data_IF_942946999388
#
_entry.id   IF_942946999388
#
_cell.length_a   1.000
_cell.length_b   1.000
_cell.length_c   1.000
_cell.angle_alpha   90.00
_cell.angle_beta   90.00
_cell.angle_gamma   90.00
#
_symmetry.space_group_name_H-M   'P 1'
#
loop_
_entity.id
_entity.type
_entity.pdbx_description
1 polymer ?
#
# COMPACT_ATOMS: atom_id res chain seq x y z
N UNK A 1 -33.30 6.34 -12.84
CA UNK A 1 -33.28 5.76 -13.54
C UNK A 1 -32.00 5.11 -13.16
N UNK A 2 -31.83 3.41 -13.73
CA UNK A 2 -30.17 3.32 -13.47
C UNK A 2 -29.84 2.57 -14.75
N UNK A 3 -28.78 2.87 -14.96
CA UNK A 3 -27.91 2.36 -16.30
C UNK A 3 -27.65 0.68 -16.38
N UNK A 4 -27.95 0.09 -17.29
CA UNK A 4 -27.06 -1.12 -17.22
C UNK A 4 -26.66 -1.24 -18.58
N UNK A 5 -24.62 -1.90 -18.23
CA UNK A 5 -23.93 -2.27 -19.49
C UNK A 5 -23.68 -3.41 -18.92
N UNK A 6 -23.70 -4.15 -20.00
CA UNK A 6 -22.38 -5.23 -20.53
C UNK A 6 -21.39 -5.29 -20.80
N UNK A 7 -20.46 -6.04 -20.58
CA UNK A 7 -18.54 -5.86 -21.27
C UNK A 7 -18.10 -7.54 -20.57
N UNK A 8 -17.73 -7.69 -21.32
CA UNK A 8 -17.00 -9.02 -21.26
C UNK A 8 -15.15 -9.06 -21.20
N UNK A 9 -14.64 -9.42 -20.39
CA UNK A 9 -12.75 -9.58 -20.61
C UNK A 9 -12.34 -10.79 -20.07
N UNK A 10 -11.47 -11.03 -20.92
CA UNK A 10 -10.82 -12.37 -20.59
C UNK A 10 -9.01 -12.18 -20.07
N UNK A 11 -8.59 -13.36 -19.44
CA UNK A 11 -7.67 -13.10 -18.67
C UNK A 11 -6.45 -14.40 -18.68
N UNK A 12 -5.10 -14.70 -19.26
CA UNK A 12 -5.19 -15.98 -19.61
C UNK A 12 -4.24 -15.94 -18.45
N UNK A 13 -3.74 -17.13 -17.61
CA UNK A 13 -2.72 -17.44 -16.73
C UNK A 13 -2.12 -18.95 -17.31
N UNK A 14 -1.09 -18.69 -16.99
CA UNK A 14 -0.06 -20.00 -17.42
C UNK A 14 -0.25 -20.60 -16.40
N UNK A 15 -0.41 -22.19 -15.96
CA UNK A 15 -0.44 -23.48 -15.29
C UNK A 15 0.70 -23.43 -14.20
N UNK A 16 1.64 -23.07 -15.10
CA UNK A 16 3.42 -23.21 -14.46
C UNK A 16 3.17 -22.20 -13.22
N UNK A 17 2.28 -20.97 -13.25
CA UNK A 17 2.51 -20.09 -12.37
C UNK A 17 1.85 -20.27 -10.82
N UNK A 18 0.60 -21.69 -10.86
CA UNK A 18 0.55 -22.15 -10.06
C UNK A 18 1.67 -22.43 -8.77
N UNK A 19 2.72 -22.56 -9.63
CA UNK A 19 4.22 -23.56 -8.48
C UNK A 19 4.87 -22.32 -8.38
N UNK A 20 4.50 -20.97 -8.67
CA UNK A 20 5.45 -19.63 -8.65
C UNK A 20 5.04 -18.95 -7.08
N UNK A 21 3.56 -18.73 -8.18
CA UNK A 21 2.57 -18.13 -7.61
C UNK A 21 2.69 -18.12 -5.59
N UNK A 22 3.17 -16.69 -4.73
CA UNK A 22 2.42 -17.27 -3.28
C UNK A 22 1.44 -16.86 -2.96
N UNK A 23 0.45 -17.43 -2.25
CA UNK A 23 -0.46 -17.18 -1.49
C UNK A 23 -0.56 -15.22 -1.14
N UNK A 24 -2.03 -14.52 -2.17
CA UNK A 24 -1.98 -13.06 -1.64
C UNK A 24 -1.01 -12.61 -2.86
N UNK A 25 -1.00 -13.21 -3.57
CA UNK A 25 0.22 -12.64 -4.99
C UNK A 25 -1.25 -12.88 -6.40
N UNK A 26 -1.16 -11.62 -6.94
CA UNK A 26 -2.53 -11.71 -8.18
C UNK A 26 -1.73 -11.33 -9.92
N UNK A 27 -2.31 -11.99 -10.30
CA UNK A 27 -2.62 -11.29 -11.66
C UNK A 27 -3.53 -10.61 -12.52
N UNK A 28 -3.06 -9.51 -13.04
CA UNK A 28 -4.63 -8.79 -13.16
C UNK A 28 -4.99 -8.28 -14.61
N UNK A 29 -5.90 -8.40 -15.33
CA UNK A 29 -6.21 -8.10 -16.83
C UNK A 29 -6.21 -7.15 -16.84
N UNK A 30 -6.04 -6.07 -18.65
CA UNK A 30 -5.83 -4.90 -18.69
C UNK A 30 -7.37 -4.06 -17.89
N UNK A 31 -7.28 -2.71 -17.52
CA UNK A 31 -8.27 -2.25 -17.22
C UNK A 31 -8.97 -1.18 -18.48
N UNK A 32 -10.14 -1.93 -18.29
CA UNK A 32 -11.36 -1.42 -19.55
C UNK A 32 -12.22 -0.11 -18.65
N UNK A 33 -12.24 0.96 -19.56
CA UNK A 33 -13.50 1.70 -19.75
C UNK A 33 -15.24 1.10 -19.28
N UNK A 34 -15.46 1.50 -18.29
CA UNK A 34 -16.99 0.95 -18.51
C UNK A 34 -17.75 1.61 -19.49
N UNK A 35 -18.66 1.45 -20.08
CA UNK A 35 -19.43 2.28 -21.20
C UNK A 35 -20.02 3.33 -20.62
N UNK A 36 -19.72 4.45 -21.45
CA UNK A 36 -20.44 5.67 -20.99
C UNK A 36 -20.16 6.49 -19.66
N UNK A 37 -19.20 5.62 -19.23
CA UNK A 37 -18.17 6.39 -17.62
C UNK A 37 -17.00 6.07 -17.95
N UNK A 38 -16.69 7.67 -18.69
CA UNK A 38 -14.90 7.69 -19.06
C UNK A 38 -13.91 8.04 -17.69
N UNK A 39 -14.33 7.88 -16.93
CA UNK A 39 -13.74 8.05 -15.57
C UNK A 39 -13.81 6.45 -14.53
N UNK A 40 -14.51 5.78 -14.87
CA UNK A 40 -14.69 4.37 -14.58
C UNK A 40 -14.27 3.35 -15.02
N UNK A 41 -13.29 2.39 -14.40
CA UNK A 41 -12.84 1.27 -15.11
C UNK A 41 -12.93 -0.07 -14.00
N UNK A 42 -12.65 -0.61 -15.05
CA UNK A 42 -12.99 -2.42 -14.13
C UNK A 42 -11.90 -3.28 -15.43
N UNK A 43 -11.45 -4.29 -14.12
CA UNK A 43 -10.36 -5.19 -14.28
C UNK A 43 -11.21 -6.46 -13.30
N UNK A 44 -9.99 -7.70 -14.27
CA UNK A 44 -10.14 -9.13 -13.55
C UNK A 44 -8.94 -9.33 -12.46
N UNK A 45 -8.70 -9.58 -11.52
CA UNK A 45 -7.69 -9.70 -10.14
C UNK A 45 -7.91 -11.78 -10.46
N UNK A 46 -6.90 -12.45 -10.67
CA UNK A 46 -6.78 -13.49 -10.48
C UNK A 46 -5.86 -14.01 -9.47
N UNK A 47 -5.74 -14.44 -8.46
CA UNK A 47 -5.34 -15.40 -7.47
C UNK A 47 -4.66 -16.12 -7.84
N UNK A 48 -3.57 -17.09 -8.59
CA UNK A 48 -3.58 -18.95 -8.51
C UNK A 48 -3.55 -19.44 -7.31
N UNK A 49 -2.85 -18.84 -6.28
CA UNK A 49 -3.02 -19.76 -5.37
C UNK A 49 -4.09 -18.85 -4.02
N UNK A 50 -4.49 -18.22 -4.76
CA UNK A 50 -5.80 -17.90 -3.77
C UNK A 50 -5.07 -16.46 -2.92
N UNK A 51 -6.11 -15.96 -2.29
CA UNK A 51 -6.41 -14.11 -2.09
C UNK A 51 -5.54 -14.37 -0.56
N UNK A 52 -5.62 -15.72 0.14
CA UNK A 52 -5.33 -15.74 1.38
C UNK A 52 -4.54 -17.02 1.52
N UNK A 53 -3.45 -17.08 2.25
CA UNK A 53 -2.79 -18.64 2.56
C UNK A 53 -3.45 -19.47 2.84
N UNK A 54 -5.11 -19.54 3.65
CA UNK A 54 -5.90 -20.44 4.11
C UNK A 54 -6.44 -20.97 3.05
N UNK A 55 -6.31 -19.85 1.79
CA UNK A 55 -6.93 -20.08 0.34
C UNK A 55 -6.11 -21.16 -0.98
N UNK A 56 -4.85 -20.92 -0.19
CA UNK A 56 -3.96 -21.50 -1.09
C UNK A 56 -3.80 -22.88 -2.26
N UNK A 57 -4.84 -23.86 -1.63
CA UNK A 57 -5.35 -24.74 -2.77
C UNK A 57 -6.89 -24.40 -3.49
N UNK A 58 -6.63 -23.47 -3.79
CA UNK A 58 -7.74 -22.86 -4.79
C UNK A 58 -7.37 -21.45 -5.37
N UNK A 59 -7.80 -21.47 -7.11
CA UNK A 59 -7.45 -19.75 -7.90
C UNK A 59 -8.77 -19.36 -6.84
N UNK A 60 -8.41 -17.83 -6.79
CA UNK A 60 -9.64 -17.10 -6.33
C UNK A 60 -9.41 -16.00 -7.42
N UNK A 61 -11.09 -15.19 -8.06
CA UNK A 61 -11.19 -14.27 -9.15
C UNK A 61 -11.85 -13.71 -8.59
N UNK A 62 -11.42 -12.13 -9.02
CA UNK A 62 -12.15 -11.12 -8.36
C UNK A 62 -12.75 -9.85 -9.50
N UNK A 63 -13.51 -9.47 -9.72
CA UNK A 63 -14.23 -8.41 -10.26
C UNK A 63 -13.85 -7.23 -9.50
N UNK A 64 -13.35 -6.15 -10.51
CA UNK A 64 -12.69 -4.54 -9.91
C UNK A 64 -12.97 -3.36 -10.35
N UNK A 65 -13.58 -2.44 -9.89
CA UNK A 65 -13.72 -1.13 -10.51
C UNK A 65 -12.78 -0.47 -9.68
N UNK A 66 -12.65 0.78 -10.97
CA UNK A 66 -12.05 2.24 -10.12
C UNK A 66 -12.76 2.45 -8.64
N UNK A 67 -13.99 2.98 -8.64
CA UNK A 67 -14.36 3.21 -7.68
C UNK A 67 -15.42 2.77 -7.15
N UNK A 68 -15.53 2.99 -5.65
CA UNK A 68 -16.87 1.93 -4.85
C UNK A 68 -18.37 2.32 -5.81
N UNK A 69 -19.40 1.51 -5.21
CA UNK A 69 -21.09 2.42 -5.54
C UNK A 69 -21.80 2.06 -6.97
N UNK A 70 -21.15 0.89 -7.34
CA UNK A 70 -21.57 -0.15 -8.42
C UNK A 70 -22.33 -1.20 -7.82
N UNK A 71 -23.53 -1.75 -8.73
CA UNK A 71 -24.03 -2.88 -8.15
C UNK A 71 -23.48 -4.00 -9.88
N UNK A 72 -23.19 -4.64 -9.49
CA UNK A 72 -22.48 -5.87 -10.72
C UNK A 72 -23.12 -6.91 -10.77
N UNK A 73 -23.80 -7.67 -11.73
CA UNK A 73 -23.87 -9.32 -11.81
C UNK A 73 -22.88 -9.22 -12.57
N UNK A 74 -21.99 -10.77 -12.33
CA UNK A 74 -20.56 -11.02 -13.04
C UNK A 74 -20.90 -12.23 -12.81
N UNK A 75 -20.62 -12.96 -14.33
CA UNK A 75 -20.52 -14.59 -14.43
C UNK A 75 -19.33 -14.53 -14.79
N UNK A 76 -18.49 -15.28 -13.89
CA UNK A 76 -17.15 -16.26 -14.15
C UNK A 76 -17.15 -17.52 -14.89
N UNK A 77 -16.52 -17.43 -15.69
CA UNK A 77 -15.86 -18.66 -16.63
C UNK A 77 -14.31 -19.14 -16.72
N UNK A 78 -14.21 -20.11 -15.53
CA UNK A 78 -12.71 -20.67 -16.18
C UNK A 78 -13.17 -21.34 -17.26
N UNK A 79 -12.52 -20.56 -18.74
CA UNK A 79 -12.56 -21.32 -19.83
C UNK A 79 -11.09 -22.58 -20.09
N UNK A 80 -11.73 -23.55 -19.56
CA UNK A 80 -10.91 -25.00 -20.49
C UNK A 80 -11.70 -25.70 -20.99
N UNK A 81 -10.96 -26.07 -22.44
CA UNK A 81 -11.65 -26.56 -23.61
C UNK A 81 -13.12 -28.01 -23.11
N UNK A 82 -13.08 -28.54 -21.99
CA UNK A 82 -14.00 -29.19 -21.47
C UNK A 82 -14.45 -28.81 -20.06
N UNK A 83 -14.67 -27.87 -18.89
CA UNK A 83 -15.07 -27.61 -17.57
C UNK A 83 -15.08 -26.08 -17.75
N UNK A 84 -16.71 -25.90 -17.21
CA UNK A 84 -17.39 -24.67 -17.47
C UNK A 84 -17.74 -24.56 -15.96
N UNK A 85 -16.82 -23.79 -14.77
CA UNK A 85 -17.20 -23.32 -13.68
C UNK A 85 -18.29 -21.82 -14.02
N UNK A 86 -19.30 -22.06 -13.89
CA UNK A 86 -19.86 -20.52 -13.71
C UNK A 86 -20.29 -20.71 -12.31
N UNK A 87 -20.46 -19.18 -12.14
CA UNK A 87 -20.95 -18.51 -10.84
C UNK A 87 -21.01 -17.34 -10.63
N UNK A 88 -22.74 -16.99 -10.13
CA UNK A 88 -23.39 -15.54 -10.36
C UNK A 88 -23.33 -15.21 -9.07
N UNK A 89 -23.07 -13.87 -9.15
CA UNK A 89 -22.81 -13.34 -7.37
C UNK A 89 -23.07 -11.70 -7.83
N UNK A 90 -24.15 -11.06 -6.78
CA UNK A 90 -24.20 -9.90 -6.63
C UNK A 90 -23.08 -9.61 -5.93
N UNK A 91 -22.69 -7.73 -6.37
CA UNK A 91 -21.96 -7.06 -5.21
C UNK A 91 -22.49 -5.92 -5.05
N UNK A 92 -23.33 -5.35 -3.73
CA UNK A 92 -24.15 -3.97 -3.83
C UNK A 92 -23.05 -3.48 -3.34
N UNK A 93 -22.65 -2.20 -3.88
CA UNK A 93 -21.69 -1.13 -3.45
C UNK A 93 -20.46 -1.23 -3.19
N UNK A 94 -19.51 -2.27 -3.43
CA UNK A 94 -18.31 -2.54 -3.04
C UNK A 94 -17.16 -1.93 -4.43
N UNK A 95 -16.01 -1.61 -4.27
CA UNK A 95 -14.93 -1.77 -5.45
C UNK A 95 -14.38 -3.07 -6.11
N UNK A 96 -14.68 -3.93 -5.02
CA UNK A 96 -14.65 -5.38 -6.14
C UNK A 96 -15.76 -6.61 -5.43
N UNK A 97 -15.62 -7.58 -6.05
CA UNK A 97 -16.40 -8.54 -6.05
C UNK A 97 -15.83 -9.84 -6.60
N UNK A 98 -15.45 -11.09 -5.74
CA UNK A 98 -14.98 -12.14 -6.51
C UNK A 98 -15.40 -13.32 -5.83
N UNK A 99 -14.72 -14.47 -5.92
CA UNK A 99 -15.20 -15.57 -5.80
C UNK A 99 -13.55 -15.90 -5.16
N UNK A 100 -13.45 -16.47 -3.38
CA UNK A 100 -12.39 -16.61 -2.70
C UNK A 100 -12.15 -18.39 -2.91
N UNK A 101 -13.13 -19.18 -3.57
CA UNK A 101 -12.83 -20.35 -3.85
C UNK A 101 -13.13 -20.56 -5.20
N UNK A 102 -12.94 -20.56 -6.75
CA UNK A 102 -13.12 -20.37 -7.74
C UNK A 102 -13.11 -21.89 -8.89
N UNK A 103 -12.21 -22.02 -8.19
CA UNK A 103 -11.82 -23.37 -8.67
C UNK A 103 -10.61 -23.67 -7.69
N UNK A 104 -10.79 -25.41 -7.40
CA UNK A 104 -9.78 -26.00 -6.91
C UNK A 104 -8.40 -26.41 -7.61
N UNK A 105 -6.84 -26.21 -7.25
CA UNK A 105 -6.20 -26.78 -8.19
C UNK A 105 -6.26 -28.34 -8.42
N UNK A 106 -6.93 -29.30 -7.37
CA UNK A 106 -7.02 -30.92 -7.62
C UNK A 106 -7.84 -30.87 -8.92
N UNK A 107 -9.35 -30.08 -8.87
CA UNK A 107 -9.69 -29.88 -10.25
C UNK A 107 -9.36 -29.19 -11.44
N UNK A 108 -8.08 -28.39 -11.37
CA UNK A 108 -7.15 -28.19 -12.00
C UNK A 108 -6.32 -29.06 -12.64
N UNK A 109 -5.78 -29.40 -11.89
CA UNK A 109 -4.82 -30.53 -12.59
C UNK A 109 -5.18 -31.90 -12.46
N UNK A 110 -6.48 -32.27 -12.13
CA UNK A 110 -6.88 -33.54 -12.30
C UNK A 110 -7.69 -33.70 -13.68
N UNK A 111 -8.18 -32.76 -14.67
CA UNK A 111 -8.10 -33.17 -15.97
C UNK A 111 -7.10 -32.79 -16.48
N UNK A 112 -6.99 -34.02 -17.48
CA UNK A 112 -5.48 -34.44 -18.20
C UNK A 112 -5.10 -33.45 -19.60
N UNK A 113 -5.47 -32.50 -19.25
CA UNK A 113 -5.88 -31.75 -20.57
C UNK A 113 -5.31 -30.06 -19.99
N UNK A 114 -4.18 -29.80 -19.48
CA UNK A 114 -3.80 -28.30 -19.81
C UNK A 114 -3.07 -28.30 -21.21
N UNK A 115 -4.08 -28.20 -22.29
CA UNK A 115 -3.81 -27.72 -23.64
C UNK A 115 -2.51 -26.84 -23.73
N UNK A 116 -1.12 -26.67 -23.91
CA UNK A 116 0.14 -25.85 -23.84
C UNK A 116 -0.04 -25.17 -22.76
N UNK A 117 -0.33 -25.43 -21.26
CA UNK A 117 0.08 -25.28 -20.30
C UNK A 117 -0.84 -23.93 -19.61
N UNK A 118 -1.89 -23.16 -20.38
CA UNK A 118 -2.50 -22.50 -20.41
C UNK A 118 -4.26 -22.47 -19.90
N UNK A 119 -4.25 -21.38 -18.64
CA UNK A 119 -6.01 -21.48 -18.47
C UNK A 119 -6.42 -20.24 -18.44
N UNK A 120 -8.01 -20.28 -18.97
CA UNK A 120 -8.33 -18.51 -19.25
C UNK A 120 -9.56 -18.49 -18.57
N UNK A 121 -9.78 -17.28 -17.53
CA UNK A 121 -11.07 -16.44 -16.80
C UNK A 121 -11.07 -15.92 -17.84
N UNK A 122 -12.51 -15.85 -17.90
CA UNK A 122 -13.61 -14.63 -19.03
C UNK A 122 -14.39 -14.68 -17.86
N UNK A 123 -15.14 -13.26 -17.85
CA UNK A 123 -15.99 -12.05 -17.18
C UNK A 123 -16.39 -11.84 -17.80
N UNK A 124 -17.76 -12.05 -17.59
CA UNK A 124 -18.73 -11.26 -18.38
C UNK A 124 -19.72 -10.22 -17.41
N UNK A 125 -20.05 -9.28 -17.24
CA UNK A 125 -20.27 -8.09 -16.01
C UNK A 125 -21.03 -7.63 -16.40
N UNK A 126 -22.07 -7.41 -15.72
CA UNK A 126 -23.56 -6.50 -16.15
C UNK A 126 -23.42 -4.97 -15.15
N UNK A 127 -22.76 -3.55 -15.44
CA UNK A 127 -22.95 -3.16 -14.27
C UNK A 127 -24.36 -2.15 -14.36
N UNK A 128 -24.69 -2.20 -12.95
CA UNK A 128 -25.69 -1.55 -12.86
C UNK A 128 -25.53 0.17 -12.53
N UNK A 129 -25.70 1.27 -13.06
CA UNK A 129 -25.47 2.58 -12.47
C UNK A 129 -26.40 3.38 -12.17
N UNK A 130 -26.09 3.63 -10.73
CA UNK A 130 -27.27 4.71 -10.13
C UNK A 130 -27.38 6.27 -11.14
N UNK A 131 -28.74 6.62 -11.09
CA UNK A 131 -28.76 7.83 -11.60
C UNK A 131 -28.00 9.07 -10.92
N UNK A 132 -27.20 9.93 -11.21
CA UNK A 132 -26.71 10.81 -10.83
C UNK A 132 -25.37 10.44 -10.60
N UNK A 133 -24.73 9.52 -10.63
CA UNK A 133 -22.98 8.75 -10.14
C UNK A 133 -22.47 9.32 -11.19
N UNK A 134 -23.19 9.29 -13.06
CA UNK A 134 -22.28 9.52 -14.19
C UNK A 134 -21.67 10.81 -13.97
N UNK A 135 -22.48 11.98 -13.41
CA UNK A 135 -22.35 13.54 -13.40
C UNK A 135 -21.44 13.61 -12.25
N UNK A 136 -21.06 12.92 -11.15
CA UNK A 136 -20.47 13.33 -10.52
C UNK A 136 -18.59 13.15 -11.29
N UNK A 137 -18.86 11.72 -11.37
CA UNK A 137 -17.60 11.12 -12.28
C UNK A 137 -17.02 11.73 -12.91
N UNK A 138 -17.85 12.84 -14.28
CA UNK A 138 -17.22 13.73 -15.29
C UNK A 138 -16.21 14.68 -14.06
N UNK A 139 -16.50 14.93 -12.69
CA UNK A 139 -15.70 15.84 -12.72
C UNK A 139 -14.27 15.57 -11.89
N UNK A 140 -14.18 14.77 -11.71
CA UNK A 140 -12.80 13.80 -11.45
C UNK A 140 -11.77 13.88 -12.20
N UNK A 141 -10.63 14.86 -12.50
CA UNK A 141 -9.37 14.55 -13.52
C UNK A 141 -8.52 13.14 -12.68
N UNK A 142 -8.61 12.62 -13.76
CA UNK A 142 -7.31 11.59 -13.15
C UNK A 142 -6.54 11.82 -14.67
N UNK A 143 -5.13 11.34 -14.07
CA UNK A 143 -4.08 10.72 -15.52
C UNK A 143 -3.34 9.83 -14.93
N UNK A 144 -2.76 9.34 -15.99
CA UNK A 144 -2.06 8.26 -15.98
C UNK A 144 -0.57 8.59 -16.52
N UNK A 145 0.57 8.50 -15.88
CA UNK A 145 1.74 8.20 -16.49
C UNK A 145 2.59 6.86 -16.65
N UNK A 146 3.15 6.58 -17.02
CA UNK A 146 4.10 5.58 -17.16
C UNK A 146 5.53 5.15 -17.56
N UNK A 147 6.12 4.62 -16.71
CA UNK A 147 7.43 4.41 -17.23
C UNK A 147 8.26 2.78 -17.10
N UNK A 148 9.19 2.58 -18.20
CA UNK A 148 9.43 1.32 -18.41
C UNK A 148 11.11 1.47 -18.02
N UNK A 149 11.50 0.61 -17.38
CA UNK A 149 13.06 0.57 -16.90
C UNK A 149 13.38 -0.88 -17.61
N UNK A 150 14.38 -1.14 -18.37
CA UNK A 150 15.18 -1.86 -19.02
C UNK A 150 16.47 -2.19 -18.03
N UNK A 151 16.26 -3.67 -17.89
CA UNK A 151 17.88 -3.77 -17.45
C UNK A 151 18.41 -5.22 -17.81
N UNK A 152 19.74 -5.75 -17.76
CA UNK A 152 19.73 -6.30 -18.20
C UNK A 152 19.95 -7.85 -17.04
N UNK A 153 19.37 -8.79 -16.87
CA UNK A 153 19.08 -9.60 -16.36
C UNK A 153 20.41 -10.21 -15.60
N UNK A 154 21.71 -10.17 -16.34
CA UNK A 154 22.82 -10.49 -15.52
C UNK A 154 22.92 -9.38 -14.05
N UNK A 155 22.61 -8.00 -14.77
CA UNK A 155 22.43 -7.63 -13.14
C UNK A 155 22.06 -7.88 -11.89
N UNK A 156 21.11 -9.10 -11.96
CA UNK A 156 20.91 -9.68 -10.76
C UNK A 156 21.84 -10.30 -9.93
N UNK A 157 22.77 -10.85 -11.03
CA UNK A 157 23.87 -11.74 -10.14
C UNK A 157 24.77 -11.08 -9.88
N UNK A 158 24.94 -9.60 -10.23
CA UNK A 158 26.36 -8.57 -9.99
C UNK A 158 25.51 -7.74 -8.78
N UNK A 159 24.80 -7.11 -8.99
CA UNK A 159 24.02 -6.52 -7.31
C UNK A 159 24.06 -7.00 -6.19
N UNK A 160 23.93 -6.68 -5.14
CA UNK A 160 24.18 -7.01 -3.99
C UNK A 160 23.53 -6.62 -3.19
N UNK A 161 22.07 -6.80 -2.21
CA UNK A 161 21.31 -6.70 -1.20
C UNK A 161 21.94 -4.90 -0.99
N UNK A 162 20.34 -4.22 -0.70
CA UNK A 162 20.42 -2.84 -0.56
C UNK A 162 21.12 -2.03 -1.84
N UNK A 163 22.00 -2.74 -2.68
CA UNK A 163 22.03 -1.49 -3.88
C UNK A 163 21.10 -1.52 -4.77
N UNK A 164 20.75 -0.46 -5.17
CA UNK A 164 19.80 0.75 -6.15
C UNK A 164 19.97 1.29 -7.31
N UNK A 165 19.15 1.18 -7.83
CA UNK A 165 19.10 2.27 -9.96
C UNK A 165 18.11 2.94 -8.90
N UNK A 166 18.27 3.97 -9.32
CA UNK A 166 17.49 5.36 -8.54
C UNK A 166 16.74 5.97 -10.60
N UNK A 167 15.84 5.89 -10.76
CA UNK A 167 15.29 6.90 -11.90
C UNK A 167 15.20 8.38 -11.76
N UNK A 168 15.50 8.20 -13.00
CA UNK A 168 15.04 10.01 -13.22
C UNK A 168 13.97 10.41 -12.57
N UNK A 169 13.64 11.73 -11.87
CA UNK A 169 12.18 12.05 -12.06
C UNK A 169 11.40 12.65 -12.75
N UNK A 170 10.24 12.23 -12.69
CA UNK A 170 9.49 12.76 -13.56
C UNK A 170 8.20 14.20 -12.93
N UNK A 171 8.19 14.89 -13.36
CA UNK A 171 6.97 15.82 -13.26
C UNK A 171 5.66 15.78 -14.32
N UNK A 172 4.86 15.45 -13.52
CA UNK A 172 3.67 15.58 -14.58
C UNK A 172 2.66 16.13 -14.09
N UNK A 173 2.10 16.87 -14.08
CA UNK A 173 0.66 18.25 -13.76
C UNK A 173 1.03 18.70 -12.12
N UNK A 174 2.73 19.30 -12.02
CA UNK A 174 2.95 19.42 -10.71
C UNK A 174 3.28 18.31 -9.75
N UNK A 175 3.17 17.37 -9.76
CA UNK A 175 3.54 16.14 -9.42
C UNK A 175 4.91 15.28 -9.82
N UNK A 176 6.13 15.19 -8.74
CA UNK A 176 7.10 14.86 -9.33
C UNK A 176 7.01 13.44 -8.44
N UNK A 177 7.15 12.22 -9.51
CA UNK A 177 7.60 11.16 -8.89
C UNK A 177 8.51 10.13 -9.62
N UNK A 178 8.75 9.42 -8.87
CA UNK A 178 10.43 8.83 -9.73
C UNK A 178 10.36 6.77 -8.63
N UNK A 179 11.06 6.02 -9.06
CA UNK A 179 11.17 4.81 -8.24
C UNK A 179 12.58 4.57 -8.12
N UNK A 180 12.69 3.64 -6.99
CA UNK A 180 14.21 3.14 -6.87
C UNK A 180 13.94 1.76 -7.44
N UNK A 181 14.46 0.93 -7.58
CA UNK A 181 14.78 -0.48 -7.72
C UNK A 181 16.10 -1.68 -7.22
N UNK A 182 15.66 -2.07 -6.80
CA UNK A 182 16.59 -3.07 -5.69
C UNK A 182 16.58 -4.21 -6.42
N UNK A 183 17.43 -4.79 -7.77
CA UNK A 183 17.71 -5.45 -8.15
C UNK A 183 17.53 -7.16 -7.44
N UNK A 184 18.65 -6.94 -5.94
CA UNK A 184 18.64 -8.06 -5.19
C UNK A 184 17.78 -7.77 -4.22
N UNK A 185 16.69 -7.03 -3.42
CA UNK A 185 16.40 -6.84 -2.33
C UNK A 185 16.61 -5.45 -1.97
N UNK A 186 15.94 -5.07 -0.79
CA UNK A 186 16.64 -3.75 -0.26
C UNK A 186 17.31 -4.11 1.12
N UNK A 187 17.13 -5.13 1.78
CA UNK A 187 17.67 -5.83 2.54
C UNK A 187 18.40 -7.28 2.44
N UNK A 188 19.34 -7.89 3.55
CA UNK A 188 19.84 -8.85 2.66
C UNK A 188 18.56 -10.07 3.08
N UNK A 189 17.25 -9.38 3.94
CA UNK A 189 16.61 -10.62 4.53
C UNK A 189 15.56 -10.30 2.75
N UNK A 190 15.61 -9.80 1.69
CA UNK A 190 15.19 -9.71 0.44
C UNK A 190 15.68 -9.62 -0.59
N UNK A 191 17.11 -10.53 -0.53
CA UNK A 191 18.08 -10.78 -1.48
C UNK A 191 17.76 -11.96 -2.62
N UNK A 192 16.19 -12.79 -2.30
CA UNK A 192 16.20 -13.60 -3.16
C UNK A 192 14.84 -12.94 -4.05
N UNK A 193 14.60 -11.51 -4.01
CA UNK A 193 13.88 -10.88 -4.82
C UNK A 193 14.11 -9.61 -5.43
N UNK A 194 13.65 -9.11 -6.24
CA UNK A 194 13.72 -7.51 -6.91
C UNK A 194 12.57 -6.84 -6.31
N UNK A 195 12.98 -6.11 -5.77
CA UNK A 195 12.46 -5.01 -4.77
C UNK A 195 11.94 -3.31 -5.68
N UNK A 196 10.80 -2.70 -5.41
CA UNK A 196 10.27 -1.57 -6.34
C UNK A 196 9.97 -0.73 -5.21
N UNK A 197 10.30 0.68 -4.99
CA UNK A 197 9.82 1.82 -4.52
C UNK A 197 9.31 2.61 -5.00
N UNK A 198 8.12 3.06 -5.49
CA UNK A 198 7.64 4.48 -6.08
C UNK A 198 7.67 5.73 -4.82
N UNK A 199 8.29 6.81 -5.32
CA UNK A 199 8.34 8.00 -4.83
C UNK A 199 7.75 8.85 -5.19
N UNK A 200 6.99 9.71 -4.26
CA UNK A 200 6.14 10.74 -4.82
C UNK A 200 6.13 12.05 -4.02
N UNK A 201 6.84 13.30 -4.56
CA UNK A 201 6.84 14.50 -4.33
C UNK A 201 6.09 15.73 -4.74
N UNK A 202 5.87 17.08 -4.39
CA UNK A 202 5.09 17.77 -4.77
C UNK A 202 3.32 17.76 -5.35
N UNK A 203 2.70 18.41 -5.95
CA UNK A 203 1.20 18.85 -6.43
C UNK A 203 0.25 18.59 -5.52
N UNK A 204 -1.00 19.26 -5.94
CA UNK A 204 -2.03 19.10 -4.83
C UNK A 204 -2.32 17.54 -4.38
N UNK A 205 -3.00 17.75 -3.36
CA UNK A 205 -3.52 16.53 -2.62
C UNK A 205 -4.26 15.62 -3.64
N UNK A 206 -3.30 14.55 -3.84
CA UNK A 206 -3.76 13.43 -4.85
C UNK A 206 -4.24 12.84 -3.56
N UNK A 207 -5.66 12.40 -3.35
CA UNK A 207 -6.38 10.73 -2.69
C UNK A 207 -6.15 9.59 -3.09
N UNK A 208 -5.97 9.55 -4.62
CA UNK A 208 -5.87 8.10 -4.86
C UNK A 208 -4.43 8.01 -5.76
N UNK A 209 -3.68 7.25 -5.33
CA UNK A 209 -2.33 6.83 -5.97
C UNK A 209 -2.79 4.78 -6.22
N UNK A 210 -2.78 5.23 -7.67
CA UNK A 210 -2.44 3.36 -7.75
C UNK A 210 -1.17 2.82 -8.34
N UNK A 211 -0.50 2.13 -8.17
CA UNK A 211 0.47 1.85 -8.75
C UNK A 211 0.34 0.28 -9.35
N UNK A 212 0.87 0.03 -10.81
CA UNK A 212 0.60 -1.21 -10.90
C UNK A 212 2.11 -1.49 -12.00
N UNK A 213 2.61 -2.62 -11.33
CA UNK A 213 3.80 -3.36 -12.13
C UNK A 213 3.73 -4.52 -12.88
N UNK A 214 4.54 -4.40 -14.31
CA UNK A 214 4.67 -5.81 -14.76
C UNK A 214 5.82 -6.00 -15.17
N UNK A 215 6.22 -7.10 -15.21
CA UNK A 215 7.42 -7.59 -15.81
C UNK A 215 7.33 -8.77 -17.31
N UNK A 216 7.96 -7.90 -18.57
CA UNK A 216 7.94 -8.26 -19.70
C UNK A 216 6.55 -8.66 -19.89
N UNK A 217 5.37 -7.83 -19.75
CA UNK A 217 4.06 -7.83 -20.18
C UNK A 217 3.67 -9.20 -19.49
N UNK A 218 3.54 -10.00 -18.07
CA UNK A 218 3.36 -11.13 -17.83
C UNK A 218 2.83 -11.06 -16.46
N UNK A 219 2.92 -10.53 -15.52
CA UNK A 219 2.67 -10.22 -14.33
C UNK A 219 2.44 -8.93 -13.63
N UNK A 220 1.25 -8.13 -13.49
CA UNK A 220 1.14 -7.27 -12.79
C UNK A 220 0.72 -7.28 -11.29
N UNK A 221 1.50 -6.59 -10.39
CA UNK A 221 1.54 -6.68 -9.48
C UNK A 221 0.28 -5.05 -8.76
N UNK A 222 -0.42 -5.06 -8.34
CA UNK A 222 -1.51 -3.62 -8.29
C UNK A 222 -1.98 -3.15 -6.80
N UNK A 223 -1.46 -1.99 -6.18
CA UNK A 223 -1.31 -1.65 -4.90
C UNK A 223 -2.66 -0.84 -5.15
N UNK A 224 -3.33 -1.07 -4.11
CA UNK A 224 -4.43 0.73 -3.99
C UNK A 224 -4.33 1.02 -2.55
N UNK A 225 -4.97 2.59 -2.24
CA UNK A 225 -4.75 3.33 -1.32
C UNK A 225 -4.51 2.58 0.11
N UNK A 226 -5.19 1.72 0.48
CA UNK A 226 -5.43 1.00 2.09
C UNK A 226 -4.04 0.04 2.01
N UNK A 227 -3.06 0.20 1.05
CA UNK A 227 -1.22 -0.41 1.85
C UNK A 227 -0.46 0.56 1.55
N UNK A 228 -0.89 1.54 1.66
CA UNK A 228 -0.11 3.35 1.19
C UNK A 228 0.26 3.79 2.71
N UNK A 229 1.36 3.92 2.99
CA UNK A 229 2.04 4.51 4.54
C UNK A 229 2.57 5.52 4.12
N UNK A 230 1.90 6.41 4.83
CA UNK A 230 1.65 8.08 4.89
C UNK A 230 3.26 9.04 4.76
N UNK A 231 4.37 7.65 4.48
CA UNK A 231 5.54 8.62 4.84
C UNK A 231 6.33 8.75 3.65
N UNK A 232 5.50 8.90 2.65
CA UNK A 232 6.41 9.40 1.05
C UNK A 232 6.99 8.68 -0.05
N UNK A 233 7.39 7.54 0.81
CA UNK A 233 8.12 6.58 0.02
C UNK A 233 7.31 5.08 -0.11
N UNK A 234 6.53 4.44 -1.45
CA UNK A 234 5.67 3.28 -1.19
C UNK A 234 6.55 1.71 -2.41
N UNK A 235 7.19 1.24 -1.40
CA UNK A 235 7.93 0.24 -2.30
C UNK A 235 6.99 -1.25 -1.69
N UNK A 236 7.09 -2.06 -3.16
CA UNK A 236 6.86 -3.50 -2.85
C UNK A 236 8.80 -3.82 -2.43
N UNK A 237 8.52 -4.15 -1.12
CA UNK A 237 9.38 -5.51 -0.23
C UNK A 237 8.62 -7.04 -1.77
N UNK A 238 9.79 -7.43 -2.03
CA UNK A 238 9.24 -8.60 -2.71
C UNK A 238 8.84 -8.82 -3.75
N UNK A 239 8.40 -7.42 -4.60
CA UNK A 239 8.15 -7.85 -5.89
C UNK A 239 7.88 -8.90 -7.07
N UNK A 240 9.22 -9.48 -6.87
CA UNK A 240 8.99 -10.86 -7.95
C UNK A 240 10.20 -11.46 -6.78
N UNK A 241 9.96 -12.77 -7.05
CA UNK A 241 11.56 -13.49 -6.90
C UNK A 241 12.46 -13.74 -8.38
N UNK A 242 13.69 -13.83 -7.91
CA UNK A 242 14.51 -14.17 -8.48
C UNK A 242 14.04 -15.08 -9.66
N UNK A 243 13.58 -16.17 -9.43
CA UNK A 243 13.25 -17.32 -9.93
C UNK A 243 11.99 -16.56 -10.75
N UNK A 244 11.00 -15.69 -10.29
CA UNK A 244 10.03 -15.42 -11.20
C UNK A 244 11.06 -14.25 -12.37
N UNK A 245 11.66 -13.29 -12.23
CA UNK A 245 12.27 -12.98 -13.36
C UNK A 245 13.23 -13.34 -13.93
N UNK A 246 13.72 -14.86 -13.73
CA UNK A 246 14.23 -15.79 -14.93
C UNK A 246 13.35 -16.77 -15.63
N UNK A 247 12.07 -16.30 -15.19
CA UNK A 247 11.19 -17.25 -16.17
C UNK A 247 10.29 -16.69 -16.97
N UNK A 248 10.15 -15.27 -16.92
CA UNK A 248 9.46 -14.50 -18.01
C UNK A 248 9.62 -14.42 -19.23
N UNK A 249 8.84 -14.83 -20.01
CA UNK A 249 9.83 -14.32 -21.69
C UNK A 249 10.80 -13.23 -21.94
N UNK A 250 11.92 -13.43 -22.02
CA UNK A 250 13.50 -12.62 -22.34
C UNK A 250 13.75 -12.08 -22.99
N UNK A 251 13.02 -11.39 -24.61
CA UNK A 251 14.06 -10.58 -25.49
C UNK A 251 15.37 -10.37 -25.06
N UNK A 252 16.62 -10.94 -25.54
CA UNK A 252 17.57 -10.15 -25.49
C UNK A 252 18.39 -10.21 -24.02
N UNK A 253 17.92 -11.06 -23.25
CA UNK A 253 18.10 -11.53 -21.65
C UNK A 253 17.98 -9.77 -20.87
N UNK A 254 16.61 -8.91 -21.03
CA UNK A 254 16.51 -8.11 -20.91
C UNK A 254 15.27 -7.85 -19.80
N UNK A 255 14.97 -7.19 -18.77
CA UNK A 255 14.13 -7.89 -18.01
C UNK A 255 13.44 -6.16 -18.37
N UNK A 256 12.27 -6.30 -18.64
CA UNK A 256 11.37 -4.97 -18.69
C UNK A 256 10.07 -4.74 -17.56
N UNK A 257 10.77 -3.99 -16.43
CA UNK A 257 9.77 -3.33 -15.48
C UNK A 257 8.79 -2.29 -15.60
N UNK A 258 7.58 -2.31 -15.88
CA UNK A 258 6.58 -1.38 -16.23
C UNK A 258 6.07 -0.76 -15.39
N UNK A 259 6.18 0.51 -14.61
CA UNK A 259 5.37 1.04 -13.60
C UNK A 259 4.26 1.90 -14.39
N UNK A 260 3.07 1.58 -13.73
CA UNK A 260 2.34 3.04 -14.03
C UNK A 260 1.56 3.44 -12.56
N UNK A 261 1.65 4.65 -13.00
CA UNK A 261 1.13 5.73 -11.77
C UNK A 261 -0.33 5.96 -12.06
N UNK A 262 -1.28 6.16 -11.50
CA UNK A 262 -2.21 6.90 -11.89
C UNK A 262 -2.27 7.47 -10.47
N UNK A 263 -2.68 8.94 -10.49
CA UNK A 263 -3.00 10.04 -10.04
C UNK A 263 -4.73 10.61 -10.39
N UNK A 264 -5.40 10.45 -8.80
CA UNK A 264 -6.82 11.36 -9.11
C UNK A 264 -6.90 12.52 -8.26
N UNK A 265 -6.91 13.51 -9.39
CA UNK A 265 -7.73 15.05 -8.37
C UNK A 265 -8.96 14.96 -8.61
N UNK A 266 -9.75 14.64 -6.79
CA UNK A 266 -11.05 15.06 -6.83
C UNK A 266 -11.45 16.60 -7.43
N UNK A 267 -12.81 15.89 -8.27
CA UNK A 267 -13.28 17.47 -8.24
C UNK A 267 -14.01 18.09 -7.02
N UNK A 268 -14.01 19.27 -6.88
CA UNK A 268 -14.21 20.35 -5.90
C UNK A 268 -15.67 20.94 -6.39
N UNK A 269 -16.26 20.75 -5.29
CA UNK A 269 -16.07 21.87 -4.38
C UNK A 269 -16.60 21.74 -2.86
N UNK A 270 -15.74 22.22 -1.98
CA UNK A 270 -15.88 23.08 -0.75
C UNK A 270 -15.19 24.37 -0.62
N UNK A 271 -16.01 25.45 -0.69
CA UNK A 271 -15.73 26.80 -0.79
C UNK A 271 -14.50 27.27 -0.41
N UNK A 272 -13.96 28.74 -0.91
CA UNK A 272 -12.60 29.15 -0.90
C UNK A 272 -12.60 30.01 0.06
N UNK A 273 -11.62 30.42 0.93
CA UNK A 273 -10.54 31.82 1.11
C UNK A 273 -9.43 32.14 0.11
N UNK A 274 -9.72 33.19 -0.63
CA UNK A 274 -8.83 34.02 -1.31
C UNK A 274 -7.42 34.38 -0.51
N UNK A 275 -6.63 34.37 -1.53
CA UNK A 275 -5.50 35.42 -1.43
C UNK A 275 -4.87 34.93 -2.94
N UNK A 276 -5.00 36.26 -3.73
CA UNK A 276 -4.08 36.62 -5.22
C UNK A 276 -3.27 37.70 -4.88
N UNK A 277 -2.29 37.50 -5.10
CA UNK A 277 -0.92 37.86 -4.96
C UNK A 277 -0.36 38.14 -6.61
N UNK A 278 -0.09 39.64 -6.98
CA UNK A 278 0.41 40.18 -7.49
C UNK A 278 1.91 40.38 -7.26
N UNK A 279 3.07 40.26 -8.54
CA UNK A 279 4.26 39.85 -8.29
C UNK A 279 5.06 40.96 -7.77
N UNK A 280 6.25 41.12 -6.35
CA UNK A 280 6.70 41.86 -5.90
C UNK A 280 8.11 41.42 -6.60
N UNK A 281 9.10 42.75 -7.03
CA UNK A 281 10.09 42.70 -7.59
C UNK A 281 11.37 41.85 -6.63
N UNK A 282 12.46 41.32 -6.90
CA UNK A 282 13.64 40.51 -6.70
C UNK A 282 14.07 41.51 -5.27
N UNK A 283 14.06 41.09 -4.59
CA UNK A 283 15.57 41.06 -3.32
C UNK A 283 15.20 40.01 -2.74
N UNK A 284 16.43 39.36 -2.33
CA UNK A 284 17.62 37.90 -1.95
C UNK A 284 18.33 38.13 -0.89
N UNK A 285 17.45 38.08 0.33
CA UNK A 285 18.53 36.96 1.25
C UNK A 285 17.83 35.72 2.31
N UNK A 286 18.51 34.70 2.87
CA UNK A 286 18.60 33.58 3.37
C UNK A 286 17.65 33.04 4.49
N UNK A 287 17.33 32.20 4.47
CA UNK A 287 16.28 31.51 5.81
C UNK A 287 17.20 30.55 6.32
N UNK A 288 16.60 30.90 8.06
CA UNK A 288 17.27 29.82 8.80
C UNK A 288 16.08 28.79 9.46
N UNK A 289 16.63 27.58 9.57
CA UNK A 289 15.55 26.49 10.16
C UNK A 289 15.83 26.30 11.54
N UNK A 290 15.20 26.49 12.16
CA UNK A 290 14.69 26.22 13.22
C UNK A 290 13.94 24.91 14.11
N UNK A 291 15.10 24.17 14.54
CA UNK A 291 14.87 23.00 15.17
C UNK A 291 14.62 22.80 16.48
N UNK A 292 13.55 22.82 17.58
CA UNK A 292 13.75 22.70 18.89
C UNK A 292 13.67 21.20 18.97
N UNK A 293 14.19 20.83 19.72
CA UNK A 293 14.77 19.84 20.31
C UNK A 293 14.33 19.09 22.02
N UNK A 294 13.97 18.36 22.01
CA UNK A 294 13.74 17.37 23.46
C UNK A 294 12.57 17.55 23.93
N UNK A 295 11.30 16.13 23.28
CA UNK A 295 10.04 15.92 24.27
C UNK A 295 10.24 14.71 24.87
N UNK A 296 10.22 14.22 26.13
CA UNK A 296 9.91 13.15 26.22
C UNK A 296 8.88 12.79 27.16
N UNK A 297 8.67 11.14 26.57
CA UNK A 297 7.40 10.93 27.19
C UNK A 297 7.62 9.51 27.56
N UNK A 298 7.31 9.26 28.94
CA UNK A 298 7.43 7.39 29.67
C UNK A 298 6.62 7.39 29.82
N UNK A 299 5.80 5.90 29.59
CA UNK A 299 5.12 4.69 30.23
C UNK A 299 5.71 4.09 31.11
N UNK A 300 4.49 4.17 32.11
CA UNK A 300 5.11 3.10 33.18
C UNK A 300 3.96 2.11 32.59
N UNK A 301 3.78 0.64 32.34
CA UNK A 301 2.31 -0.23 32.67
C UNK A 301 2.77 -1.06 32.83
N UNK A 302 1.66 -1.79 33.90
CA UNK A 302 1.16 -3.09 34.54
C UNK A 302 1.80 -3.99 33.28
N UNK A 303 2.28 -4.88 33.49
CA UNK A 303 2.44 -5.92 32.77
C UNK A 303 1.90 -7.22 33.46
N UNK A 304 0.53 -7.23 33.40
CA UNK A 304 -0.24 -8.59 33.71
C UNK A 304 -0.19 -9.18 32.12
N UNK A 305 0.09 -10.13 31.78
CA UNK A 305 0.51 -10.85 30.19
C UNK A 305 -1.41 -11.14 30.18
N UNK A 306 -1.97 -11.42 31.09
CA UNK A 306 -3.13 -12.37 30.99
C UNK A 306 -4.73 -11.73 31.42
N UNK A 307 -4.66 -10.14 31.12
CA UNK A 307 -6.14 -9.75 31.29
C UNK A 307 -6.12 -8.49 29.90
N UNK A 308 -5.84 -8.63 28.92
CA UNK A 308 -5.34 -7.30 27.48
C UNK A 308 -5.98 -8.68 26.77
N UNK A 309 -7.47 -8.51 25.84
CA UNK A 309 -7.63 -8.82 24.72
C UNK A 309 -6.67 -8.25 23.40
N UNK A 310 -6.42 -9.22 22.55
CA UNK A 310 -5.67 -8.37 21.27
C UNK A 310 -7.26 -7.41 20.73
N UNK A 311 -6.31 -6.05 20.76
CA UNK A 311 -7.23 -4.60 20.44
C UNK A 311 -7.63 -3.87 21.13
N UNK A 312 -7.76 -4.31 23.36
CA UNK A 312 -7.40 -3.25 24.18
C UNK A 312 -6.08 -3.11 24.03
N UNK A 313 -6.04 -1.38 24.67
CA UNK A 313 -5.13 -1.07 24.82
C UNK A 313 -4.99 0.33 26.13
N UNK A 314 -4.57 0.80 26.42
CA UNK A 314 -4.03 1.83 27.39
C UNK A 314 -3.52 3.03 26.82
N UNK A 315 -3.10 3.83 27.52
CA UNK A 315 -2.59 5.39 26.68
C UNK A 315 -2.32 6.23 27.81
N UNK A 316 -0.95 6.77 27.73
CA UNK A 316 -0.54 8.30 28.20
C UNK A 316 -1.24 9.47 28.29
N UNK A 317 -1.31 10.30 28.98
CA UNK A 317 -1.77 11.32 29.15
C UNK A 317 -1.25 12.15 27.72
N UNK A 318 -1.97 13.14 27.19
CA UNK A 318 -1.49 14.12 26.18
C UNK A 318 -0.91 15.11 26.68
N UNK A 319 0.95 14.57 26.32
CA UNK A 319 2.12 15.92 26.72
C UNK A 319 1.91 16.77 25.55
N UNK A 320 2.39 18.03 25.99
CA UNK A 320 2.72 19.12 25.10
C UNK A 320 3.84 18.44 24.69
N UNK A 321 4.24 19.27 23.58
CA UNK A 321 5.59 19.12 22.61
C UNK A 321 6.40 20.57 23.39
N UNK A 322 7.91 20.09 23.89
CA UNK A 322 8.38 21.18 24.49
C UNK A 322 8.85 22.16 23.69
N UNK A 323 8.44 23.50 24.19
CA UNK A 323 8.31 24.93 23.15
C UNK A 323 7.37 24.63 21.63
N UNK A 324 6.40 23.99 22.14
CA UNK A 324 5.02 24.47 21.32
C UNK A 324 3.48 24.17 22.05
N UNK A 325 3.20 25.42 22.09
CA UNK A 325 1.71 25.27 23.24
C UNK A 325 0.78 24.27 22.13
N UNK A 326 0.92 24.59 20.75
CA UNK A 326 0.28 23.72 19.76
C UNK A 326 -0.23 22.75 19.42
N UNK A 327 1.50 21.49 20.06
CA UNK A 327 1.36 20.34 19.69
C UNK A 327 0.92 19.42 21.11
N UNK A 328 0.08 18.47 20.88
CA UNK A 328 0.10 17.68 21.80
C UNK A 328 0.27 15.58 21.65
N UNK A 329 1.01 15.22 21.92
CA UNK A 329 1.37 13.81 21.56
C UNK A 329 0.83 12.94 22.49
N UNK A 330 0.77 11.60 22.29
CA UNK A 330 0.57 10.46 23.24
C UNK A 330 0.76 9.43 22.67
N UNK A 331 1.30 8.93 23.79
CA UNK A 331 1.43 6.94 23.50
C UNK A 331 -0.01 5.87 23.52
N UNK A 332 0.09 5.40 22.85
CA UNK A 332 -0.98 3.79 23.22
C UNK A 332 -0.60 3.08 22.83
N UNK A 333 -0.66 2.29 23.79
CA UNK A 333 -0.02 0.68 23.87
C UNK A 333 -1.13 -0.13 23.92
N UNK A 334 -1.07 -1.54 23.61
CA UNK A 334 -1.62 -2.30 23.34
C UNK A 334 -0.21 -3.36 23.78
N UNK A 335 -0.94 -4.31 24.62
CA UNK A 335 0.25 -5.04 25.56
C UNK A 335 -0.57 -6.60 25.13
N UNK A 336 -0.95 -6.80 23.77
CA UNK A 336 -1.60 -8.00 23.59
C UNK A 336 -1.39 -7.89 22.18
N UNK A 337 -1.10 -6.75 21.80
CA UNK A 337 -1.42 -6.47 20.11
C UNK A 337 -2.44 -6.00 19.65
N UNK A 338 -2.47 -5.05 18.82
CA UNK A 338 -3.69 -3.99 18.23
C UNK A 338 -4.65 -5.05 17.45
N UNK A 339 -4.50 -5.81 16.76
CA UNK A 339 -5.32 -6.74 15.65
C UNK A 339 -4.65 -8.28 15.90
N UNK A 340 -5.60 -9.57 15.64
CA UNK A 340 -5.24 -10.50 15.62
C UNK A 340 -3.88 -11.25 14.75
N UNK A 341 -3.04 -10.25 13.93
CA UNK A 341 -2.03 -10.68 13.20
C UNK A 341 -0.77 -10.30 14.29
N UNK A 342 -1.01 -9.33 15.30
CA UNK A 342 -0.10 -8.75 16.01
C UNK A 342 -0.21 -9.28 17.56
N UNK A 343 -0.71 -10.19 17.71
CA UNK A 343 -1.01 -11.43 18.74
C UNK A 343 0.06 -11.64 19.11
N UNK A 344 0.93 -11.93 20.70
CA UNK A 344 1.50 -12.44 20.81
C UNK A 344 2.94 -11.11 20.87
N UNK A 345 2.82 -10.01 20.76
CA UNK A 345 3.59 -8.79 20.67
C UNK A 345 3.01 -7.84 21.11
N UNK A 346 3.59 -6.84 21.60
CA UNK A 346 3.35 -5.33 22.12
C UNK A 346 2.81 -4.55 20.85
N UNK A 347 1.84 -4.05 20.57
CA UNK A 347 1.95 -2.80 19.36
C UNK A 347 2.36 -1.05 20.53
N UNK A 348 2.69 -0.54 19.94
CA UNK A 348 3.03 0.65 20.07
C UNK A 348 2.55 2.28 19.30
N UNK A 349 1.59 2.80 19.70
CA UNK A 349 1.59 3.70 18.15
C UNK A 349 1.29 5.28 18.83
N UNK A 350 2.17 5.93 18.26
CA UNK A 350 1.90 7.30 18.76
C UNK A 350 0.99 8.44 17.73
N UNK A 351 0.17 8.81 18.60
CA UNK A 351 -0.82 9.88 18.54
C UNK A 351 -0.49 10.91 18.47
N UNK A 352 -0.57 11.98 17.42
CA UNK A 352 0.12 13.58 17.47
C UNK A 352 -1.27 14.85 17.45
N UNK A 353 -1.58 14.93 18.76
CA UNK A 353 -3.09 15.96 18.23
C UNK A 353 -2.59 17.40 18.11
N UNK A 354 -3.22 18.53 17.54
CA UNK A 354 -3.01 19.74 17.32
C UNK A 354 -3.83 20.83 17.03
N UNK A 355 -3.94 22.22 17.32
CA UNK A 355 -4.60 22.53 17.16
C UNK A 355 -4.49 23.71 15.89
N UNK A 356 -3.74 23.40 14.94
CA UNK A 356 -3.33 23.83 14.01
C UNK A 356 -3.28 22.58 12.41
N UNK A 357 -3.98 22.47 11.37
CA UNK A 357 -4.08 21.41 10.36
C UNK A 357 -2.58 21.53 9.77
N UNK A 358 -1.46 21.05 10.07
CA UNK A 358 0.12 20.84 9.61
C UNK A 358 0.38 19.19 9.61
N UNK A 359 1.23 19.25 8.61
CA UNK A 359 1.39 17.74 9.01
C UNK A 359 3.33 18.30 9.45
N UNK A 360 3.48 17.20 10.55
CA UNK A 360 4.95 17.22 11.44
C UNK A 360 5.59 16.14 11.29
N UNK A 361 6.93 16.44 10.92
CA UNK A 361 7.90 15.47 10.93
C UNK A 361 8.49 15.27 12.21
N UNK A 362 8.31 13.35 12.93
CA UNK A 362 8.91 13.31 13.75
C UNK A 362 9.95 12.47 13.80
N UNK A 363 11.22 12.72 14.52
CA UNK A 363 12.37 11.74 14.54
C UNK A 363 12.72 11.61 15.95
N UNK A 364 12.68 9.64 16.31
CA UNK A 364 13.06 9.85 17.87
C UNK A 364 13.50 8.35 18.15
N UNK A 365 13.39 7.96 19.11
CA UNK A 365 13.77 6.65 20.10
C UNK A 365 12.79 6.16 21.16
N UNK A 366 12.45 4.67 21.02
CA UNK A 366 11.57 3.86 21.97
C UNK A 366 12.62 2.69 22.57
N UNK A 367 12.50 3.47 23.81
CA UNK A 367 12.96 2.48 24.43
C UNK A 367 12.30 1.91 25.60
N UNK A 368 12.91 0.02 26.20
CA UNK A 368 12.24 -0.37 27.30
C UNK A 368 13.03 -0.56 28.20
N UNK A 369 12.90 0.18 29.59
CA UNK A 369 13.70 0.97 30.55
C UNK A 369 14.54 -0.53 31.42
N UNK A 370 15.99 -0.40 31.76
CA UNK A 370 16.34 -1.40 32.27
C UNK A 370 16.78 -2.23 31.50
N UNK A 371 16.65 -2.39 29.85
CA UNK A 371 16.73 -2.89 28.84
C UNK A 371 18.44 -2.36 27.59
N UNK A 372 18.46 -3.52 26.59
CA UNK A 372 18.55 -2.47 25.64
C UNK A 372 18.42 -2.54 24.70
N UNK A 373 17.08 -2.70 24.44
CA UNK A 373 15.91 -2.32 23.35
C UNK A 373 15.97 -1.05 22.88
N UNK A 374 16.08 -0.81 21.91
CA UNK A 374 16.37 0.46 21.24
C UNK A 374 15.37 0.33 19.59
N UNK A 375 14.52 1.07 19.55
CA UNK A 375 13.88 1.12 18.08
C UNK A 375 13.86 2.64 17.66
N UNK A 376 14.94 3.58 16.60
CA UNK A 376 14.85 4.44 16.37
C UNK A 376 13.78 4.61 14.89
N UNK A 377 13.35 5.95 15.17
CA UNK A 377 11.80 5.79 14.01
C UNK A 377 11.87 7.36 13.49
N UNK A 378 11.54 7.46 11.89
CA UNK A 378 11.41 8.92 11.29
C UNK A 378 10.26 8.95 10.44
N UNK A 379 9.29 9.97 11.08
CA UNK A 379 7.68 9.75 10.24
C UNK A 379 7.03 11.07 10.47
N UNK A 380 6.66 11.02 9.53
CA UNK A 380 5.53 12.79 8.61
C UNK A 380 3.93 11.60 9.47
N UNK A 381 3.78 12.83 10.58
CA UNK A 381 2.45 12.44 11.16
C UNK A 381 1.46 13.68 10.68
N UNK A 382 0.25 13.37 9.98
CA UNK A 382 -0.50 13.94 9.65
C UNK A 382 -1.09 14.55 11.48
N UNK A 383 -2.17 15.53 11.57
CA UNK A 383 -2.61 15.88 12.90
C UNK A 383 -3.90 15.08 13.04
N UNK A 384 -4.15 14.52 14.17
CA UNK A 384 -5.07 13.45 14.62
C UNK A 384 -4.75 12.53 13.81
N UNK A 385 -3.59 12.00 13.24
CA UNK A 385 -3.46 10.62 12.64
C UNK A 385 -2.38 9.84 13.90
N UNK A 386 -2.58 8.56 13.85
CA UNK A 386 -1.65 7.76 14.37
C UNK A 386 -0.65 6.82 13.74
N UNK A 387 0.52 7.21 14.06
CA UNK A 387 1.53 6.48 13.92
C UNK A 387 1.80 5.34 13.94
N UNK A 388 2.05 4.38 13.65
CA UNK A 388 2.46 3.04 14.37
C UNK A 388 3.44 2.04 14.38
N UNK A 389 3.35 1.38 15.58
CA UNK A 389 4.45 -0.36 15.54
C UNK A 389 3.74 -0.93 16.18
N UNK A 390 2.79 -1.84 14.85
CA UNK A 390 2.17 -3.02 15.43
C UNK A 390 2.53 -4.42 15.97
N UNK A 391 4.18 -4.70 15.88
CA UNK A 391 4.48 -5.39 16.16
C UNK A 391 5.89 -5.25 16.83
N UNK A 392 6.25 -3.92 17.61
CA UNK A 392 7.25 -3.19 18.63
C UNK A 392 7.92 -4.65 19.07
N UNK A 393 8.02 -5.14 19.86
CA UNK A 393 8.43 -6.27 20.47
C UNK A 393 7.53 -7.55 20.42
N UNK A 394 7.79 -8.92 20.62
CA UNK A 394 7.24 -9.81 21.03
C UNK A 394 7.49 -10.11 22.46
N UNK A 395 5.99 -10.60 22.98
CA UNK A 395 6.68 -11.09 24.74
C UNK A 395 7.86 -11.97 24.53
N UNK A 396 8.20 -12.86 24.02
CA UNK A 396 8.56 -14.17 24.08
C UNK A 396 10.59 -13.00 24.34
N UNK A 397 10.92 -12.27 23.39
CA UNK A 397 11.98 -11.36 23.01
C UNK A 397 11.82 -10.21 24.46
N UNK A 398 10.63 -9.78 24.70
CA UNK A 398 11.03 -8.73 26.18
C UNK A 398 11.37 -9.59 27.44
N UNK A 399 10.63 -10.56 27.42
CA UNK A 399 11.27 -11.61 28.77
C UNK A 399 12.92 -11.73 28.22
N UNK A 400 13.11 -12.53 27.24
CA UNK A 400 14.44 -12.45 27.12
C UNK A 400 15.65 -11.75 27.45
N UNK A 401 15.22 -9.91 26.86
CA UNK A 401 15.53 -8.96 27.47
C UNK A 401 15.43 -8.74 28.69
N UNK A 402 14.93 -9.22 29.58
CA UNK A 402 14.66 -8.72 31.11
C UNK A 402 14.07 -7.52 30.84
N UNK A 403 12.76 -7.20 30.37
CA UNK A 403 12.11 -5.96 29.97
C UNK A 403 11.05 -5.75 31.17
N UNK A 404 10.65 -6.81 31.74
CA UNK A 404 9.79 -7.11 32.61
C UNK A 404 10.30 -6.53 34.63
N UNK A 405 10.25 -5.91 34.59
CA UNK A 405 10.66 -5.67 36.17
C UNK A 405 9.21 -5.40 37.15
N UNK A 406 9.42 -6.42 38.32
CA UNK A 406 7.72 -6.18 39.08
C UNK A 406 6.61 -6.50 38.75
N UNK A 407 6.44 -7.28 37.38
CA UNK A 407 5.21 -6.92 36.68
C UNK A 407 5.21 -5.93 35.74
N UNK A 408 5.77 -4.99 35.63
CA UNK A 408 5.51 -3.93 34.80
C UNK A 408 6.62 -3.60 33.64
N UNK A 409 6.86 -3.19 32.63
CA UNK A 409 7.56 -2.43 31.72
C UNK A 409 7.25 -0.85 31.51
N UNK A 410 8.06 -0.35 31.97
CA UNK A 410 8.44 1.22 31.42
C UNK A 410 8.98 1.23 29.85
N UNK A 411 8.31 1.91 29.16
CA UNK A 411 8.27 2.46 27.86
C UNK A 411 8.91 3.68 28.21
N UNK A 412 9.68 4.42 27.38
CA UNK A 412 10.24 5.76 27.17
C UNK A 412 10.65 6.22 25.74
N UNK A 413 9.76 6.78 25.22
CA UNK A 413 9.57 7.57 23.71
C UNK A 413 9.87 8.68 24.19
N UNK A 414 11.75 8.92 23.15
CA UNK A 414 12.16 10.40 22.85
C UNK A 414 12.06 11.00 21.81
N UNK A 415 11.62 11.90 21.44
CA UNK A 415 11.24 12.67 20.10
C UNK A 415 12.23 13.92 19.90
N UNK A 416 11.73 14.55 18.88
CA UNK A 416 12.41 15.84 18.35
C UNK A 416 11.06 16.03 17.21
N UNK A 417 10.35 16.88 17.06
CA UNK A 417 9.54 17.49 16.26
C UNK A 417 10.37 18.37 15.43
N UNK A 418 10.35 18.21 14.29
CA UNK A 418 10.80 19.37 13.02
C UNK A 418 9.34 20.09 12.89
N UNK A 419 8.62 21.12 13.33
CA UNK A 419 7.66 22.09 12.45
C UNK A 419 8.19 22.65 11.07
N UNK A 420 7.83 22.50 9.58
CA UNK A 420 7.73 22.83 8.56
C UNK A 420 7.56 24.71 8.89
N UNK A 421 8.09 25.41 9.42
CA UNK A 421 7.56 26.68 9.77
C UNK A 421 7.07 27.41 8.59
N UNK A 422 5.72 27.89 8.28
CA UNK A 422 5.14 28.46 7.47
C UNK A 422 6.46 29.72 6.97
N UNK A 423 6.93 29.72 5.48
CA UNK A 423 7.53 30.84 5.10
C UNK A 423 6.28 31.73 5.24
N UNK A 424 6.79 33.03 6.26
CA UNK A 424 5.96 34.10 6.53
C UNK A 424 6.54 34.97 5.50
N UNK A 425 5.27 35.09 4.45
CA UNK A 425 5.11 36.19 3.10
C UNK A 425 4.72 37.17 4.01
N UNK A 426 5.73 37.96 4.06
CA UNK A 426 5.54 39.90 4.48
C UNK A 426 5.08 39.90 2.74
#
# INVERSE_FOLDING_TARGET
MSFEFEDTETLSIEAEWLNIFEPGQCVVSARRPVPRCKNLYWWIECYPNGETLELKQYVSVFVCTSTGGFEFKKVITVLRSDVKCQSTKFCPKNTSGGWKKCISHEKLVLADTIKDGVFTIKCDVIFKVPNGTIDNLKKSESFEDSCIIKFNRKLIETYKPGQKIIEEKRTVNGITWWNHYYPCGETEDDKGYVSVFFHVSGGPIVLDRRYAMSINGVHVKYSSHSEFEETGNIGYLHCYTHEQCQLADHKNDIIEIVCKAIFTKPGLPTLPIYVQITPPEKVEAPLKKQSVKDSITAMMVDYQLDHNDVGEFDSTPKTFINGSDKHQWRLLYYPAGDNPRSKGHISLFLEVSTTETKTVTLSGVIKIVGTTFEKTFNMIVETDSISAFPKLISHEELRQIGGIIDEKVAIVCEGTFNTFNDLQLN
#
